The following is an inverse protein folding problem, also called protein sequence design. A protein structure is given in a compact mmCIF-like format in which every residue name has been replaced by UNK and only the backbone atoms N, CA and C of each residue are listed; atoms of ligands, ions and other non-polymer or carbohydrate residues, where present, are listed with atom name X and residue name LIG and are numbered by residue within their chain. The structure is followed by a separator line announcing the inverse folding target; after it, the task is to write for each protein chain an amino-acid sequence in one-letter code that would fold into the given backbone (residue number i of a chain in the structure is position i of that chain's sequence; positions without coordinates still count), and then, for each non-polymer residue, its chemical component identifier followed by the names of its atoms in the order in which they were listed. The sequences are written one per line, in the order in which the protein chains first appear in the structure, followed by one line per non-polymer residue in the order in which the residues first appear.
data_IF_092182085732
#
_entry.id   IF_092182085732
#
_cell.length_a   1.000
_cell.length_b   1.000
_cell.length_c   1.000
_cell.angle_alpha   90.00
_cell.angle_beta   90.00
_cell.angle_gamma   90.00
#
_symmetry.space_group_name_H-M   'P 1'
#
loop_
_entity.id
_entity.type
_entity.pdbx_description
1 polymer ?
#
# COMPACT_ATOMS: atom_id res chain seq x y z
N UNK A 1 17.14 -1.68 3.70
CA UNK A 1 15.76 -1.84 4.44
C UNK A 1 14.77 -0.43 4.77
N UNK A 2 14.13 -0.36 4.31
CA UNK A 2 12.83 0.56 4.09
C UNK A 2 12.13 1.15 5.44
N UNK A 3 11.57 1.93 6.41
CA UNK A 3 11.23 2.18 7.00
C UNK A 3 9.37 2.09 7.01
N UNK A 4 8.50 1.76 7.40
CA UNK A 4 7.81 1.96 6.95
C UNK A 4 6.14 2.81 7.99
N UNK A 5 6.01 4.09 7.39
CA UNK A 5 5.08 5.26 7.68
C UNK A 5 4.13 4.92 7.44
N UNK A 6 3.36 5.08 8.27
CA UNK A 6 1.74 4.86 7.74
C UNK A 6 0.78 6.08 8.06
N UNK A 7 -0.19 6.72 7.21
CA UNK A 7 -0.55 8.18 7.20
C UNK A 7 -1.91 7.44 8.14
N UNK A 8 -2.68 8.41 8.52
CA UNK A 8 -3.68 8.24 9.55
C UNK A 8 -4.80 7.79 8.99
N UNK A 9 -5.54 7.68 7.80
CA UNK A 9 -6.18 7.15 6.34
C UNK A 9 -5.80 5.31 6.88
N UNK A 10 -4.14 5.40 5.94
CA UNK A 10 -3.79 3.79 6.39
C UNK A 10 -4.05 2.85 7.81
N UNK A 11 -4.08 3.61 8.94
CA UNK A 11 -4.33 2.73 10.08
C UNK A 11 -5.40 2.37 10.04
N UNK A 12 -6.55 3.58 9.70
CA UNK A 12 -7.98 3.53 9.68
C UNK A 12 -8.49 2.60 8.96
N UNK A 13 -7.99 2.38 7.77
CA UNK A 13 -7.82 1.28 6.83
C UNK A 13 -7.43 -0.23 7.09
N UNK A 14 -6.75 -0.49 7.39
CA UNK A 14 -5.96 -1.39 8.03
C UNK A 14 -6.82 -2.05 9.09
N UNK A 15 -7.16 -1.42 9.90
CA UNK A 15 -8.35 -2.21 11.13
C UNK A 15 -9.50 -2.45 10.38
N UNK A 16 -10.09 -1.34 9.83
CA UNK A 16 -11.16 -1.77 8.67
C UNK A 16 -11.23 -3.43 8.11
N UNK A 17 -9.80 -3.28 7.29
CA UNK A 17 -9.84 -4.48 6.90
C UNK A 17 -9.75 -6.18 7.62
N UNK A 18 -9.61 -5.66 8.71
CA UNK A 18 -9.00 -6.52 9.63
C UNK A 18 -10.20 -6.93 9.99
N UNK A 19 -10.99 -5.73 10.64
CA UNK A 19 -12.66 -6.13 10.90
C UNK A 19 -13.49 -6.56 10.38
N UNK A 20 -13.30 -6.33 8.76
CA UNK A 20 -14.20 -6.94 7.94
C UNK A 20 -14.15 -7.70 7.12
N UNK A 21 -12.59 -7.39 6.87
CA UNK A 21 -12.01 -8.69 5.61
C UNK A 21 -10.59 -9.32 5.79
N UNK A 22 -10.94 -9.94 6.81
CA UNK A 22 -9.59 -10.72 7.81
C UNK A 22 -8.82 -11.62 6.29
N UNK A 23 -8.92 -11.91 5.21
CA UNK A 23 -8.26 -12.28 4.67
C UNK A 23 -7.26 -11.46 3.76
N UNK A 24 -8.28 -10.59 3.53
CA UNK A 24 -7.65 -9.52 2.97
C UNK A 24 -6.68 -8.58 3.85
N UNK A 25 -6.78 -8.32 4.70
CA UNK A 25 -6.09 -7.67 6.02
C UNK A 25 -4.63 -8.67 5.97
N UNK A 26 -4.72 -9.96 5.90
CA UNK A 26 -3.11 -10.57 6.01
C UNK A 26 -2.83 -10.30 4.79
N UNK A 27 -3.02 -10.43 3.76
CA UNK A 27 -2.86 -10.01 1.95
C UNK A 27 -2.13 -8.31 2.67
N UNK A 28 -2.34 -7.71 2.72
CA UNK A 28 -1.84 -6.55 3.14
C UNK A 28 -0.92 -6.38 3.85
N UNK A 29 -0.60 -7.30 5.02
CA UNK A 29 -0.21 -7.01 5.60
C UNK A 29 1.21 -7.69 5.48
N UNK A 30 1.02 -8.89 4.55
CA UNK A 30 2.43 -9.40 4.01
C UNK A 30 3.21 -8.51 2.94
N UNK A 31 2.09 -7.93 2.42
CA UNK A 31 2.64 -6.63 1.15
C UNK A 31 3.12 -5.47 2.07
N UNK A 32 3.00 -5.16 3.19
CA UNK A 32 3.29 -4.36 4.06
C UNK A 32 5.04 -4.86 4.16
N UNK A 33 4.99 -6.00 4.59
CA UNK A 33 6.55 -6.64 4.98
C UNK A 33 7.44 -6.64 3.84
N UNK A 34 6.71 -6.72 2.82
CA UNK A 34 7.86 -6.86 1.44
C UNK A 34 8.27 -5.51 1.27
N UNK A 35 7.41 -4.05 1.75
CA UNK A 35 7.99 -3.58 1.26
C UNK A 35 8.77 -2.68 1.99
N UNK A 36 9.49 -3.40 2.86
CA UNK A 36 10.68 -3.22 3.62
C UNK A 36 11.89 -3.66 3.06
N UNK A 37 11.93 -4.43 1.96
CA UNK A 37 12.69 -5.16 1.31
C UNK A 37 12.66 -4.32 -0.10
N UNK A 38 11.82 -4.78 -0.44
CA UNK A 38 11.83 -4.97 -1.92
C UNK A 38 9.99 -3.70 -2.17
N UNK A 39 10.03 -2.62 -2.47
CA UNK A 39 9.23 -1.89 -2.63
C UNK A 39 8.34 -1.32 -4.25
N UNK A 40 9.71 -1.66 -4.59
CA UNK A 40 9.14 -1.85 -6.28
C UNK A 40 8.59 -3.38 -6.81
N UNK A 41 9.32 -4.18 -6.78
CA UNK A 41 9.23 -5.65 -6.71
C UNK A 41 8.07 -6.02 -5.94
N UNK A 42 8.05 -7.21 -6.52
CA UNK A 42 7.25 -8.49 -5.58
C UNK A 42 6.05 -8.65 -6.06
N UNK A 43 5.06 -8.97 -4.50
CA UNK A 43 3.58 -9.17 -5.08
C UNK A 43 2.71 -8.70 -4.96
N UNK A 44 1.57 -8.81 -5.71
CA UNK A 44 0.44 -8.25 -5.82
C UNK A 44 0.73 -6.98 -6.77
N UNK A 45 1.36 -6.95 -7.95
CA UNK A 45 1.78 -5.92 -9.06
C UNK A 45 1.67 -4.89 -9.01
N UNK A 46 3.34 -5.06 -8.20
CA UNK A 46 3.73 -2.86 -7.51
C UNK A 46 3.51 -2.52 -8.96
N UNK A 47 2.51 -1.45 -8.87
CA UNK A 47 2.66 -0.26 -10.52
C UNK A 47 2.71 0.61 -9.68
N UNK A 48 3.29 1.50 -10.42
CA UNK A 48 3.76 2.88 -10.54
C UNK A 48 2.53 3.67 -11.17
N UNK A 49 2.39 4.56 -10.05
CA UNK A 49 0.98 5.44 -10.61
C UNK A 49 1.11 6.94 -11.52
N UNK A 50 0.30 7.02 -11.99
CA UNK A 50 0.62 8.37 -12.90
C UNK A 50 -0.45 9.41 -12.89
N UNK A 51 0.14 10.55 -13.53
CA UNK A 51 -0.87 11.74 -13.78
C UNK A 51 -0.88 12.78 -12.16
N UNK A 52 -2.18 12.87 -11.48
CA UNK A 52 -2.21 13.41 -10.24
C UNK A 52 -1.42 12.21 -8.80
N UNK A 53 -0.75 11.31 -9.32
CA UNK A 53 -0.48 10.03 -8.64
C UNK A 53 0.94 9.80 -8.84
N UNK A 54 1.35 10.79 -9.34
CA UNK A 54 2.86 10.61 -9.93
C UNK A 54 3.89 10.78 -9.05
N UNK A 55 4.69 9.52 -8.32
CA UNK A 55 5.76 9.22 -7.27
C UNK A 55 4.83 7.85 -6.06
N UNK A 56 3.22 8.42 -6.35
CA UNK A 56 2.87 7.03 -5.67
C UNK A 56 2.81 5.45 -6.74
N UNK A 57 2.87 4.27 -5.65
CA UNK A 57 2.51 3.06 -6.39
C UNK A 57 1.23 2.42 -5.48
N UNK A 58 0.91 1.03 -6.00
CA UNK A 58 0.22 0.84 -5.89
C UNK A 58 0.48 -0.93 -6.02
N UNK A 59 -0.63 -2.29 -4.84
CA UNK A 59 -0.30 -2.99 -5.28
C UNK A 59 -1.82 -3.76 -4.85
N UNK A 60 -2.22 -5.07 -6.04
CA UNK A 60 -3.34 -5.30 -5.93
C UNK A 60 -3.72 -6.21 -4.28
N UNK A 61 -4.47 -5.92 -3.67
CA UNK A 61 -5.01 -6.20 -2.20
C UNK A 61 -6.26 -7.75 -2.53
N UNK A 62 -7.16 -7.24 -3.50
CA UNK A 62 -8.25 -7.80 -3.87
C UNK A 62 -8.96 -7.12 -5.03
N UNK A 63 -9.77 -7.53 -5.63
CA UNK A 63 -10.61 -6.43 -7.10
C UNK A 63 -11.19 -5.45 -6.27
N UNK A 64 -11.23 -5.51 -4.84
CA UNK A 64 -12.36 -4.68 -4.63
C UNK A 64 -10.97 -3.47 -3.75
N UNK A 65 -9.49 -3.64 -3.28
CA UNK A 65 -8.96 -3.06 -3.00
C UNK A 65 -7.68 -2.91 -2.95
N UNK A 66 -6.62 -1.97 -2.58
CA UNK A 66 -5.31 -1.33 -3.53
C UNK A 66 -4.74 -0.98 -1.95
N UNK A 67 -3.45 -1.52 -1.74
CA UNK A 67 -2.55 -0.60 -0.89
C UNK A 67 -1.42 0.47 -1.47
N UNK A 68 -1.88 1.74 -1.73
CA UNK A 68 -1.17 2.73 -1.91
C UNK A 68 -0.18 3.07 -0.94
N UNK A 69 1.05 3.33 -1.84
CA UNK A 69 2.46 3.91 -0.62
C UNK A 69 2.92 4.51 -2.01
N UNK A 70 4.09 5.67 -0.94
CA UNK A 70 5.03 6.13 -1.90
C UNK A 70 6.18 6.14 -1.23
N UNK A 71 7.31 6.53 -1.86
CA UNK A 71 8.10 5.38 -1.52
C UNK A 71 9.43 6.90 -1.67
N UNK A 72 10.46 6.83 -0.21
CA UNK A 72 10.92 7.96 -0.22
C UNK A 72 12.67 7.77 -0.03
N UNK A 73 12.95 7.89 -1.19
CA UNK A 73 14.11 6.65 -1.88
C UNK A 73 15.62 7.73 -0.75
N UNK A 74 15.42 8.57 -0.64
CA UNK A 74 16.43 9.39 0.17
C UNK A 74 16.48 9.17 1.35
N UNK A 75 15.41 9.48 2.13
CA UNK A 75 15.29 9.12 3.57
C UNK A 75 14.81 7.53 3.54
N UNK A 76 14.92 6.94 3.05
CA UNK A 76 14.53 5.49 3.00
C UNK A 76 13.53 5.08 3.66
N UNK A 77 12.47 5.52 3.57
CA UNK A 77 11.27 4.92 4.43
C UNK A 77 10.37 4.67 3.13
N UNK A 78 8.69 4.30 3.90
CA UNK A 78 7.85 4.13 2.21
C UNK A 78 6.72 4.51 3.31
N UNK A 79 5.71 5.26 2.75
CA UNK A 79 4.22 6.20 3.35
C UNK A 79 3.59 4.91 2.81
N UNK A 80 2.82 4.35 3.99
CA UNK A 80 1.06 3.61 3.20
C UNK A 80 0.66 4.81 3.56
N UNK A 81 -0.11 5.27 2.05
CA UNK A 81 -1.07 6.27 2.35
C UNK A 81 -2.29 5.35 2.22
N UNK A 82 -3.25 4.59 1.58
CA UNK A 82 -4.07 3.48 1.76
C UNK A 82 -4.03 2.39 1.93
N UNK A 83 -5.06 1.90 2.42
CA UNK A 83 -5.33 0.08 2.04
C UNK A 83 -6.64 -0.31 1.46
N UNK A 84 -8.54 0.49 1.87
CA UNK A 84 -9.13 0.68 1.25
C UNK A 84 -9.76 0.96 -0.10
N UNK A 85 -10.15 0.49 -0.82
CA UNK A 85 -11.08 0.59 -1.82
C UNK A 85 -9.63 0.50 -2.94
N UNK A 86 -10.05 1.55 -4.46
CA UNK A 86 -9.51 1.88 -5.15
C UNK A 86 -9.20 3.04 -5.21
N UNK A 87 -7.79 3.40 -5.66
CA UNK A 87 -7.99 4.53 -5.95
C UNK A 87 -8.48 5.32 -6.99
N UNK A 88 -9.01 6.85 -7.01
CA UNK A 88 -9.38 7.10 -7.98
C UNK A 88 -8.87 7.54 -9.20
N UNK A 89 -9.30 6.22 -10.77
CA UNK A 89 -8.38 6.27 -11.54
C UNK A 89 -9.32 7.26 -12.83
N UNK A 90 -10.79 8.09 -12.91
CA UNK A 90 -11.19 8.76 -13.57
C UNK A 90 -10.87 9.67 -14.08
#
# INVERSE_FOLDING_TARGET
MYKIVYSPKAIEDLLKLKRSEPAAYKKADKFIQELKEHPKTGTGHPEQLKGNRNGQWSRTITKKHRLIYEIFETEVYVDVLSSWGHYNDK
#
